data_IF_260473584455
#
_entry.id   IF_260473584455
#
_cell.length_a   1.000
_cell.length_b   1.000
_cell.length_c   1.000
_cell.angle_alpha   90.00
_cell.angle_beta   90.00
_cell.angle_gamma   90.00
#
_symmetry.space_group_name_H-M   'P 1'
#
loop_
_entity.id
_entity.type
_entity.pdbx_description
1 polymer ?
#
# COMPACT_ATOMS: atom_id res chain seq x y z
N UNK A 1 1.60 46.95 -17.62
CA UNK A 1 2.18 45.76 -17.04
C UNK A 1 1.28 45.11 -15.42
N UNK A 2 -0.25 44.75 -16.50
CA UNK A 2 -1.24 44.25 -15.13
C UNK A 2 -1.30 42.88 -15.29
N UNK A 3 -0.76 42.49 -16.85
CA UNK A 3 -1.21 40.83 -16.90
C UNK A 3 -0.12 39.50 -16.29
N UNK A 4 0.78 40.30 -15.82
CA UNK A 4 2.04 39.23 -15.16
C UNK A 4 1.98 38.78 -13.90
N UNK A 5 1.12 39.60 -13.13
CA UNK A 5 0.82 39.43 -11.30
C UNK A 5 -0.66 38.16 -11.28
N UNK A 6 -1.60 37.94 -12.27
CA UNK A 6 -2.63 37.13 -12.22
C UNK A 6 -2.00 36.06 -12.72
N UNK A 7 -0.85 35.57 -13.57
CA UNK A 7 -0.46 34.49 -13.97
C UNK A 7 0.67 34.02 -13.03
N UNK A 8 1.25 34.80 -11.88
CA UNK A 8 2.20 34.63 -11.18
C UNK A 8 0.93 33.94 -9.73
N UNK A 9 -0.15 34.76 -9.61
CA UNK A 9 -1.07 33.79 -8.76
C UNK A 9 -2.03 32.48 -9.31
N UNK A 10 -1.72 32.24 -10.21
CA UNK A 10 -2.59 31.15 -10.45
C UNK A 10 -1.56 30.36 -10.55
N UNK A 11 -0.19 30.48 -11.07
CA UNK A 11 1.06 29.53 -10.64
C UNK A 11 0.96 29.60 -9.42
N UNK A 12 1.03 30.51 -8.63
CA UNK A 12 1.16 29.91 -7.14
C UNK A 12 -0.18 29.01 -6.82
N UNK A 13 -1.22 29.38 -7.55
CA UNK A 13 -3.03 28.56 -6.96
C UNK A 13 -2.61 27.25 -7.77
N UNK A 14 -1.62 26.82 -8.68
CA UNK A 14 -1.39 25.43 -9.19
C UNK A 14 -0.35 24.26 -8.37
N UNK A 15 0.62 25.35 -7.44
CA UNK A 15 1.53 24.97 -6.24
C UNK A 15 1.00 24.84 -5.20
N UNK A 16 0.10 24.76 -5.18
CA UNK A 16 -0.86 24.97 -3.50
C UNK A 16 -0.54 22.86 -3.53
N UNK A 17 0.20 22.72 -2.54
CA UNK A 17 0.44 21.71 -1.76
C UNK A 17 -0.84 21.46 -1.25
N UNK A 18 -1.91 20.41 -1.80
CA UNK A 18 -3.34 20.44 -0.88
C UNK A 18 -2.70 20.09 0.56
N UNK A 19 -2.47 20.45 0.86
CA UNK A 19 -2.18 19.37 2.68
C UNK A 19 -3.76 19.39 3.48
N UNK A 20 -3.42 17.99 3.80
CA UNK A 20 -4.69 16.80 3.77
C UNK A 20 -4.34 16.82 5.23
N UNK A 21 -4.92 16.76 6.50
CA UNK A 21 -5.17 16.08 7.71
C UNK A 21 -5.59 14.84 7.93
N UNK A 22 -4.54 13.70 8.33
CA UNK A 22 -5.29 12.67 8.83
C UNK A 22 -4.62 11.85 10.09
N UNK A 23 -4.98 11.35 10.52
CA UNK A 23 -5.18 10.45 12.07
C UNK A 23 -3.60 9.73 11.56
N UNK A 24 -2.55 9.76 12.55
CA UNK A 24 -1.40 8.87 12.64
C UNK A 24 -1.67 7.68 12.87
N UNK A 25 -2.82 7.29 13.36
CA UNK A 25 -3.39 5.57 13.40
C UNK A 25 -3.83 5.25 12.08
N UNK A 26 -4.42 6.05 11.66
CA UNK A 26 -4.74 5.56 9.70
C UNK A 26 -3.42 5.07 8.95
N UNK A 27 -2.64 6.41 9.08
CA UNK A 27 -1.01 6.04 8.44
C UNK A 27 -0.44 4.73 8.73
N UNK A 28 -0.59 3.92 9.75
CA UNK A 28 0.49 2.94 10.45
C UNK A 28 -0.37 1.76 10.39
N UNK A 29 -1.75 1.64 10.18
CA UNK A 29 -2.61 0.71 9.52
C UNK A 29 -2.18 0.28 7.99
N UNK A 30 -2.37 1.68 7.51
CA UNK A 30 -1.44 0.97 5.60
C UNK A 30 -0.24 0.90 5.69
N UNK A 31 0.53 1.28 6.37
CA UNK A 31 2.23 0.60 6.81
C UNK A 31 1.52 -0.69 6.86
N UNK A 32 0.85 -1.72 8.04
CA UNK A 32 1.08 -2.84 8.19
C UNK A 32 0.11 -3.69 6.97
N UNK A 33 -0.73 -2.59 6.51
CA UNK A 33 -1.42 -3.71 5.49
C UNK A 33 -0.62 -3.94 4.20
N UNK A 34 -0.01 -2.45 3.91
CA UNK A 34 1.15 -3.30 2.91
C UNK A 34 2.46 -4.03 2.99
N UNK A 35 2.64 -4.05 4.23
CA UNK A 35 3.27 -5.27 4.66
C UNK A 35 2.63 -6.35 4.44
N UNK A 36 1.56 -6.61 4.97
CA UNK A 36 0.61 -7.80 4.88
C UNK A 36 0.94 -8.45 3.14
N UNK A 37 0.36 -7.14 1.94
CA UNK A 37 0.40 -7.54 0.86
C UNK A 37 1.67 -8.07 0.22
N UNK A 38 2.56 -7.21 1.10
CA UNK A 38 4.17 -7.74 0.16
C UNK A 38 4.57 -9.25 0.84
N UNK A 39 4.16 -9.55 2.30
CA UNK A 39 4.43 -10.99 2.59
C UNK A 39 3.20 -11.90 2.12
N UNK A 40 1.80 -11.55 1.55
CA UNK A 40 1.18 -12.03 0.71
C UNK A 40 1.52 -12.50 -0.83
N UNK A 41 1.83 -11.03 -1.33
CA UNK A 41 2.40 -11.52 -2.81
C UNK A 41 3.64 -12.18 -3.16
N UNK A 42 4.41 -12.04 -2.13
CA UNK A 42 5.82 -13.00 -1.89
C UNK A 42 5.35 -14.33 -2.29
N UNK A 43 4.97 -14.90 -1.03
CA UNK A 43 4.11 -16.77 -0.82
C UNK A 43 2.86 -17.01 -2.07
N UNK A 44 2.15 -15.67 -2.87
CA UNK A 44 1.73 -16.56 -4.00
C UNK A 44 2.99 -16.57 -4.99
N UNK A 45 3.95 -15.85 -5.42
CA UNK A 45 5.08 -16.74 -5.88
C UNK A 45 5.67 -17.56 -5.94
N UNK A 46 6.25 -17.53 -4.67
CA UNK A 46 7.31 -18.54 -4.14
C UNK A 46 5.86 -20.21 -3.69
N UNK A 47 5.08 -19.51 -3.92
CA UNK A 47 4.45 -21.11 -3.44
C UNK A 47 4.41 -21.62 -5.00
N UNK A 48 4.59 -21.11 -6.06
CA UNK A 48 4.16 -22.00 -7.64
C UNK A 48 5.72 -22.47 -7.84
N UNK A 49 6.84 -22.51 -6.98
CA UNK A 49 8.08 -22.76 -7.22
C UNK A 49 8.49 -23.55 -6.67
N UNK A 50 7.92 -23.40 -5.29
CA UNK A 50 8.15 -24.86 -4.30
C UNK A 50 6.97 -24.90 -3.48
N UNK A 51 6.31 -26.01 -4.29
CA UNK A 51 4.90 -26.24 -3.61
C UNK A 51 5.61 -27.15 -2.28
N UNK A 52 4.89 -26.66 -1.06
CA UNK A 52 5.34 -27.44 0.03
C UNK A 52 4.24 -25.90 1.11
N UNK A 53 3.86 -27.31 2.40
CA UNK A 53 3.15 -26.80 3.60
C UNK A 53 3.83 -25.79 4.44
N UNK A 54 5.30 -25.88 4.36
CA UNK A 54 6.28 -24.96 5.23
C UNK A 54 6.14 -23.58 4.87
N UNK A 55 6.26 -23.01 3.38
CA UNK A 55 5.96 -21.77 3.20
C UNK A 55 4.49 -21.24 3.54
N UNK A 56 3.35 -21.89 3.50
CA UNK A 56 2.18 -21.57 3.87
C UNK A 56 2.20 -21.26 5.33
N UNK A 57 2.80 -22.41 6.10
CA UNK A 57 2.42 -22.16 7.58
C UNK A 57 3.66 -20.94 7.96
N UNK A 58 4.66 -20.48 7.68
CA UNK A 58 5.84 -19.45 7.53
C UNK A 58 4.76 -17.94 6.93
N UNK A 59 4.11 -18.12 6.41
CA UNK A 59 3.45 -16.90 5.43
C UNK A 59 2.06 -16.75 6.72
N UNK A 60 1.71 -17.73 7.01
CA UNK A 60 0.71 -17.28 7.95
C UNK A 60 1.32 -16.97 9.47
N UNK A 61 2.04 -17.47 9.94
CA UNK A 61 2.97 -16.97 10.87
C UNK A 61 3.10 -15.44 10.53
N UNK A 62 4.00 -14.81 9.66
CA UNK A 62 4.03 -13.44 9.54
C UNK A 62 3.20 -12.60 9.30
N UNK A 63 2.31 -13.09 8.54
CA UNK A 63 0.64 -11.99 8.64
C UNK A 63 0.20 -11.71 10.04
N UNK A 64 0.31 -13.47 10.73
CA UNK A 64 -0.42 -12.95 12.04
C UNK A 64 0.57 -12.18 12.97
N UNK A 65 1.66 -12.24 12.57
CA UNK A 65 2.67 -11.59 13.68
C UNK A 65 2.43 -10.03 13.59
N UNK A 66 2.67 -9.34 11.77
CA UNK A 66 2.33 -8.59 11.38
C UNK A 66 0.80 -7.75 11.40
N UNK A 67 -0.11 -8.72 11.83
CA UNK A 67 -2.10 -8.15 12.33
C UNK A 67 -1.13 -7.62 13.85
N UNK A 68 -0.88 -8.77 14.85
CA UNK A 68 -0.59 -8.13 15.58
C UNK A 68 -0.08 -7.14 16.42
N UNK A 69 1.72 -6.62 15.68
CA UNK A 69 2.35 -5.80 15.81
C UNK A 69 1.52 -4.47 15.41
N UNK A 70 1.12 -4.24 14.35
CA UNK A 70 0.18 -3.31 13.80
C UNK A 70 -1.16 -2.95 15.08
N UNK A 71 -1.93 -3.93 15.10
CA UNK A 71 -2.71 -3.67 15.96
C UNK A 71 -1.82 -2.83 17.97
N UNK A 72 -0.75 -3.73 18.20
CA UNK A 72 -0.52 -2.96 19.41
C UNK A 72 0.01 -1.41 18.77
N UNK A 73 0.20 -0.97 17.82
CA UNK A 73 0.99 -0.05 17.70
C UNK A 73 -0.14 1.11 17.14
N UNK A 74 -1.25 0.27 17.08
CA UNK A 74 -2.58 1.35 16.97
C UNK A 74 -2.98 2.10 18.39
N UNK A 75 -2.62 1.10 18.94
CA UNK A 75 -3.48 0.80 20.28
C UNK A 75 -2.50 2.32 21.33
N UNK A 76 -1.35 2.06 20.89
CA UNK A 76 0.07 2.68 21.74
C UNK A 76 -0.47 4.31 21.23
N UNK A 77 -0.71 4.53 20.01
CA UNK A 77 -0.33 6.23 19.46
C UNK A 77 -1.74 6.97 20.14
N UNK A 78 -1.48 7.89 20.61
CA UNK A 78 -2.56 9.21 21.21
C UNK A 78 -3.43 9.17 19.73
N UNK A 79 -5.27 9.08 19.93
CA UNK A 79 -6.13 9.65 19.30
C UNK A 79 -5.93 10.72 18.50
N UNK A 80 -5.34 11.48 19.13
CA UNK A 80 -5.30 13.14 18.88
C UNK A 80 -4.72 13.24 17.85
N UNK A 81 -2.96 12.81 17.83
CA UNK A 81 -2.06 12.75 16.80
C UNK A 81 -2.67 13.06 15.47
N UNK A 82 -2.42 14.17 14.83
CA UNK A 82 -2.57 14.60 13.45
C UNK A 82 -1.27 14.87 12.79
N UNK A 83 -1.08 13.95 11.54
CA UNK A 83 -0.44 14.29 10.44
C UNK A 83 -0.83 14.70 9.47
N UNK A 84 0.15 16.31 9.27
CA UNK A 84 -0.12 16.84 7.97
C UNK A 84 0.30 15.89 6.65
N UNK A 85 -0.57 15.43 5.85
CA UNK A 85 -0.12 15.03 4.78
C UNK A 85 -0.16 15.68 3.59
N UNK A 86 0.24 15.35 2.24
CA UNK A 86 0.41 15.82 0.88
C UNK A 86 -0.77 14.88 0.18
N UNK A 87 -1.74 15.73 -0.20
CA UNK A 87 -2.69 14.79 -0.88
C UNK A 87 -2.31 14.41 -2.16
N UNK A 88 -0.86 14.33 -2.56
CA UNK A 88 -0.93 13.89 -3.86
C UNK A 88 0.22 12.32 -3.35
N UNK A 89 0.38 12.34 -2.14
CA UNK A 89 0.85 11.35 -1.66
C UNK A 89 0.09 10.23 -1.30
N UNK A 90 -1.28 10.51 -0.83
CA UNK A 90 -2.59 10.29 -0.16
C UNK A 90 -3.46 9.28 -1.50
N UNK A 91 -3.33 10.23 -3.11
CA UNK A 91 -3.47 9.38 -3.79
C UNK A 91 -3.06 8.48 -4.71
N UNK A 92 -1.77 9.02 -4.41
CA UNK A 92 -0.75 7.31 -4.94
C UNK A 92 -0.84 6.34 -4.26
N UNK A 93 -1.20 6.61 -2.80
CA UNK A 93 -1.35 5.64 -1.39
C UNK A 93 -2.81 5.08 -2.21
N UNK A 94 -4.30 5.72 -2.75
CA UNK A 94 -4.99 5.33 -3.17
C UNK A 94 -4.85 4.04 -4.69
N UNK A 95 -4.22 4.65 -5.34
CA UNK A 95 -3.81 3.89 -6.68
C UNK A 95 -3.08 2.71 -6.55
N UNK A 96 -2.26 2.49 -5.41
CA UNK A 96 -1.88 1.49 -5.27
C UNK A 96 -2.61 0.51 -4.57
N UNK A 97 -3.55 0.87 -3.30
CA UNK A 97 -4.55 0.33 -3.35
C UNK A 97 -5.40 -0.69 -4.23
N UNK A 98 -5.43 0.21 -5.41
CA UNK A 98 -6.26 -0.17 -6.57
C UNK A 98 -5.85 -1.64 -7.17
N UNK A 99 -4.34 -1.33 -7.54
CA UNK A 99 -3.39 -2.02 -7.86
C UNK A 99 -3.39 -3.22 -7.13
N UNK A 100 -4.18 -3.01 -5.56
CA UNK A 100 -3.73 -4.61 -4.91
C UNK A 100 -4.81 -5.44 -5.22
N UNK A 101 -6.04 -4.43 -5.49
CA UNK A 101 -7.73 -4.92 -5.34
C UNK A 101 -7.29 -5.61 -6.90
N UNK A 102 -6.86 -5.13 -8.15
CA UNK A 102 -6.87 -5.53 -9.43
C UNK A 102 -5.96 -7.02 -9.21
N UNK A 103 -4.66 -6.85 -8.26
CA UNK A 103 -3.79 -8.45 -8.22
C UNK A 103 -4.77 -9.28 -7.42
N UNK A 104 -5.58 -8.89 -6.66
CA UNK A 104 -6.68 -10.37 -6.09
C UNK A 104 -7.54 -10.81 -6.79
N UNK A 105 -8.31 -9.72 -7.74
CA UNK A 105 -9.11 -10.24 -8.69
C UNK A 105 -8.50 -10.80 -9.62
N UNK A 106 -7.05 -10.87 -10.11
CA UNK A 106 -6.59 -11.94 -11.43
C UNK A 106 -6.01 -13.17 -10.59
N UNK A 107 -5.49 -13.20 -9.26
CA UNK A 107 -5.13 -14.00 -8.48
C UNK A 107 -6.54 -15.03 -8.41
N UNK A 108 -7.88 -14.48 -8.07
CA UNK A 108 -9.24 -15.18 -8.20
C UNK A 108 -9.63 -15.58 -8.91
N UNK A 109 -9.37 -14.77 -9.96
CA UNK A 109 -9.78 -15.89 -12.19
C UNK A 109 -9.03 -16.85 -12.08
N UNK A 110 -7.19 -16.83 -11.73
CA UNK A 110 -6.48 -17.62 -11.98
C UNK A 110 -7.45 -19.12 -11.25
N UNK A 111 -7.99 -19.22 -10.62
CA UNK A 111 -8.46 -20.93 -10.26
C UNK A 111 -8.88 -21.57 -11.81
N UNK A 112 -9.14 -20.94 -12.36
CA UNK A 112 -9.84 -21.56 -13.73
C UNK A 112 -9.48 -22.15 -14.59
N UNK A 113 -8.30 -22.11 -15.02
CA UNK A 113 -7.17 -22.62 -16.40
C UNK A 113 -5.87 -23.05 -16.28
N UNK A 114 -5.94 -23.32 -17.26
CA UNK A 114 -3.94 -24.46 -17.68
C UNK A 114 -3.17 -23.03 -17.41
N UNK A 115 -3.32 -21.99 -17.60
CA UNK A 115 -2.64 -21.21 -17.50
C UNK A 115 -1.98 -20.45 -16.25
N UNK A 116 -2.60 -21.21 -15.20
CA UNK A 116 -2.70 -20.62 -13.58
C UNK A 116 -1.13 -20.45 -13.38
N UNK A 117 -0.36 -21.14 -13.15
CA UNK A 117 0.93 -20.75 -13.33
C UNK A 117 1.63 -19.45 -13.45
N UNK A 118 1.52 -19.00 -14.33
CA UNK A 118 2.16 -17.69 -15.33
C UNK A 118 0.87 -16.46 -14.33
N UNK A 119 -0.51 -16.55 -14.67
CA UNK A 119 -0.97 -15.73 -13.40
C UNK A 119 -1.07 -15.73 -12.63
N UNK A 120 -0.64 -16.64 -11.79
CA UNK A 120 -0.59 -16.34 -10.28
C UNK A 120 1.12 -15.93 -9.74
N UNK A 121 1.67 -16.35 -10.85
CA UNK A 121 3.08 -15.12 -10.29
C UNK A 121 3.01 -13.41 -11.12
N UNK A 122 2.11 -13.41 -11.78
CA UNK A 122 2.12 -12.26 -12.64
C UNK A 122 1.22 -11.26 -11.69
N UNK A 123 0.05 -11.87 -11.06
CA UNK A 123 -0.64 -11.89 -9.80
C UNK A 123 0.11 -11.15 -8.53
N UNK A 124 0.89 -12.14 -8.35
CA UNK A 124 1.82 -11.96 -6.98
C UNK A 124 2.78 -10.93 -7.04
N UNK A 125 3.44 -10.75 -8.20
CA UNK A 125 4.12 -9.61 -8.73
C UNK A 125 3.74 -8.35 -8.42
N UNK A 126 2.72 -8.12 -9.49
CA UNK A 126 1.75 -7.21 -9.03
C UNK A 126 1.20 -6.19 -7.87
N UNK A 127 0.76 -7.46 -6.85
CA UNK A 127 1.04 -7.32 -5.37
C UNK A 127 1.82 -6.94 -5.07
N UNK A 128 3.17 -7.77 -5.05
CA UNK A 128 4.21 -7.41 -4.27
C UNK A 128 4.51 -5.62 -4.62
N UNK A 129 4.89 -5.02 -5.93
CA UNK A 129 4.85 -4.29 -6.59
C UNK A 129 4.30 -2.75 -6.14
N UNK A 130 2.81 -3.49 -6.40
CA UNK A 130 1.99 -1.92 -5.46
C UNK A 130 1.92 -1.93 -4.42
N UNK A 131 2.03 -3.08 -3.44
CA UNK A 131 2.19 -2.89 -2.41
C UNK A 131 3.58 -2.07 -1.35
N UNK A 132 4.57 -3.05 -2.60
CA UNK A 132 6.15 -1.50 -1.63
C UNK A 132 6.13 -0.25 -2.17
N UNK A 133 5.28 0.33 -3.48
CA UNK A 133 5.30 1.84 -3.64
C UNK A 133 3.98 2.32 -2.71
N UNK A 134 3.02 1.40 -2.74
CA UNK A 134 2.20 2.05 -1.34
C UNK A 134 2.72 2.00 0.30
N UNK A 135 3.89 0.84 0.63
CA UNK A 135 4.26 0.75 1.66
C UNK A 135 4.89 2.32 1.98
N UNK A 136 5.98 2.45 1.01
CA UNK A 136 7.06 3.78 0.64
C UNK A 136 6.41 4.83 0.63
N UNK A 137 5.11 4.89 0.25
CA UNK A 137 4.33 6.56 0.53
C UNK A 137 3.84 6.54 1.34
N UNK A 138 3.60 5.46 2.49
CA UNK A 138 2.70 4.99 4.05
C UNK A 138 3.98 5.74 4.76
N UNK A 139 5.30 5.10 4.78
CA UNK A 139 6.48 5.40 5.73
C UNK A 139 7.24 7.03 5.34
N UNK A 140 7.15 7.63 3.81
CA UNK A 140 7.00 9.37 3.66
C UNK A 140 6.17 9.83 4.33
N UNK A 141 4.87 10.01 4.87
CA UNK A 141 3.59 10.13 5.47
C UNK A 141 3.87 10.25 6.97
N UNK A 142 4.18 9.19 7.54
CA UNK A 142 4.97 9.28 9.08
C UNK A 142 5.85 9.77 9.44
N UNK A 143 6.90 10.07 8.55
CA UNK A 143 7.82 10.74 8.74
C UNK A 143 7.96 12.45 8.69
N UNK A 144 6.74 12.85 7.85
CA UNK A 144 6.48 14.34 7.97
C UNK A 144 5.62 14.71 9.33
#
# INVERSE_FOLDING_TARGET
MENKWHLEVVFVKIGVVIIMQTLKRSIILQVHLFLLFIIFGVSTIVSQFYPGGLINYLTLGLMGANIIIGIICFFKIPKDEIVVVNLINMQRSKICLYGLALSLLVRFLAVFDFIIFYVMISAGVLMVISALFGFLNALKALNN
#
